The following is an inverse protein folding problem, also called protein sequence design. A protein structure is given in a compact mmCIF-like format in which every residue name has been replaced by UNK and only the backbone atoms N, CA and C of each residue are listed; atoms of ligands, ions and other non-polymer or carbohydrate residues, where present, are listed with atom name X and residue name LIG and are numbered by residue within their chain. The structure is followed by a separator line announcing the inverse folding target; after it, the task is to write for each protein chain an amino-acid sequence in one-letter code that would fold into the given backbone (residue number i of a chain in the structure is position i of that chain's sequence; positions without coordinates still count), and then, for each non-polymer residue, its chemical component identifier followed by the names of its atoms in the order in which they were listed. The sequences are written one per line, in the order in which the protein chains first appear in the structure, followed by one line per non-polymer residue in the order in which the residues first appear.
data_IF_634162127600
#
_entry.id   IF_634162127600
#
_cell.length_a   1.000
_cell.length_b   1.000
_cell.length_c   1.000
_cell.angle_alpha   90.00
_cell.angle_beta   90.00
_cell.angle_gamma   90.00
#
_symmetry.space_group_name_H-M   'P 1'
#
loop_
_entity.id
_entity.type
_entity.pdbx_description
1 polymer ?
#
# COMPACT_ATOMS: atom_id res chain seq x y z
N UNK A 1 -53.25 12.83 -20.51
CA UNK A 1 -52.73 11.84 -20.73
C UNK A 1 -51.36 11.53 -21.14
N UNK A 2 -51.06 12.30 -22.34
CA UNK A 2 -49.44 12.21 -22.61
C UNK A 2 -48.32 12.50 -21.61
N UNK A 3 -48.60 13.58 -20.53
CA UNK A 3 -47.72 14.52 -19.78
C UNK A 3 -47.84 13.29 -18.46
N UNK A 4 -48.61 13.03 -18.32
CA UNK A 4 -48.31 12.00 -17.04
C UNK A 4 -47.79 10.60 -17.59
N UNK A 5 -47.64 10.15 -18.89
CA UNK A 5 -47.18 8.97 -18.95
C UNK A 5 -45.46 9.17 -19.44
N UNK A 6 -45.18 10.17 -19.75
CA UNK A 6 -43.90 10.81 -19.66
C UNK A 6 -43.69 11.20 -18.33
N UNK A 7 -43.97 11.27 -17.43
CA UNK A 7 -43.66 11.61 -16.26
C UNK A 7 -42.94 10.45 -15.72
N UNK A 8 -44.14 9.17 -15.75
CA UNK A 8 -43.99 7.84 -14.87
C UNK A 8 -43.04 7.17 -15.71
N UNK A 9 -42.68 7.42 -17.05
CA UNK A 9 -41.38 7.50 -17.79
C UNK A 9 -40.15 7.43 -17.11
N UNK A 10 -40.28 8.64 -17.24
CA UNK A 10 -38.78 9.54 -16.42
C UNK A 10 -38.28 8.85 -15.20
N UNK A 11 -39.62 9.03 -14.25
CA UNK A 11 -39.55 8.34 -12.88
C UNK A 11 -38.84 6.92 -12.99
N UNK A 12 -39.47 6.40 -13.97
CA UNK A 12 -38.80 4.84 -14.04
C UNK A 12 -37.69 4.38 -14.46
N UNK A 13 -37.04 5.18 -15.01
CA UNK A 13 -35.71 5.65 -15.84
C UNK A 13 -34.84 6.40 -14.72
N UNK A 14 -34.89 7.35 -13.83
CA UNK A 14 -34.23 7.72 -12.93
C UNK A 14 -33.98 6.70 -12.17
N UNK A 15 -34.61 5.70 -11.40
CA UNK A 15 -35.26 4.89 -10.43
C UNK A 15 -33.96 3.91 -10.44
N UNK A 16 -34.50 3.31 -12.29
CA UNK A 16 -33.32 1.95 -12.81
C UNK A 16 -31.55 2.93 -12.58
N UNK A 17 -31.43 4.27 -12.64
CA UNK A 17 -30.14 4.33 -13.11
C UNK A 17 -29.63 4.93 -11.53
N UNK A 18 -30.49 4.87 -10.92
CA UNK A 18 -30.19 5.13 -9.06
C UNK A 18 -30.03 3.50 -9.01
N UNK A 19 -30.58 2.41 -9.11
CA UNK A 19 -30.42 1.00 -8.73
C UNK A 19 -29.31 0.66 -9.25
N UNK A 20 -28.84 0.65 -10.13
CA UNK A 20 -28.04 0.19 -11.07
C UNK A 20 -26.52 0.76 -10.44
N UNK A 21 -26.82 2.11 -9.67
CA UNK A 21 -25.39 2.56 -9.11
C UNK A 21 -25.14 1.99 -8.05
N UNK A 22 -26.59 2.38 -7.20
CA UNK A 22 -26.23 1.20 -5.74
C UNK A 22 -26.16 0.37 -5.56
N UNK A 23 -26.28 -0.71 -7.18
CA UNK A 23 -26.44 -1.89 -6.72
C UNK A 23 -24.52 -2.23 -6.66
N UNK A 24 -24.25 -1.67 -8.61
CA UNK A 24 -22.63 -1.42 -8.43
C UNK A 24 -21.98 -1.29 -6.98
N UNK A 25 -22.22 -0.22 -6.41
CA UNK A 25 -21.41 0.04 -5.42
C UNK A 25 -21.60 -1.08 -4.02
N UNK A 26 -23.09 -1.92 -4.01
CA UNK A 26 -22.76 -2.73 -2.98
C UNK A 26 -22.33 -4.02 -3.70
N UNK A 27 -22.45 -4.49 -4.86
CA UNK A 27 -21.78 -5.85 -5.65
C UNK A 27 -20.32 -5.97 -5.27
N UNK A 28 -19.40 -4.41 -5.39
CA UNK A 28 -18.05 -4.30 -5.46
C UNK A 28 -17.20 -3.49 -4.44
N UNK A 29 -18.08 -4.15 -3.04
CA UNK A 29 -17.19 -3.87 -1.89
C UNK A 29 -16.26 -5.52 -2.09
N UNK A 30 -14.97 -5.52 -2.73
CA UNK A 30 -13.94 -6.28 -2.65
C UNK A 30 -13.70 -6.44 -0.68
N UNK A 31 -13.37 -7.56 -0.55
CA UNK A 31 -13.08 -8.20 0.83
C UNK A 31 -11.60 -7.81 0.64
N UNK A 32 -12.13 -6.18 2.35
CA UNK A 32 -10.32 -5.32 2.38
C UNK A 32 -10.14 -6.19 3.12
N UNK A 33 -8.92 -5.92 3.71
CA UNK A 33 -8.02 -6.51 4.43
C UNK A 33 -8.29 -5.71 6.06
N UNK A 34 -8.22 -5.90 6.77
CA UNK A 34 -8.53 -5.13 8.01
C UNK A 34 -7.21 -4.47 8.59
N UNK A 35 -7.04 -3.22 8.57
CA UNK A 35 -5.77 -2.44 9.61
C UNK A 35 -5.04 -3.57 10.15
N UNK A 36 -5.54 -3.99 11.17
CA UNK A 36 -5.33 -5.09 11.91
C UNK A 36 -4.11 -6.23 11.74
N UNK A 37 -4.48 -6.61 10.76
CA UNK A 37 -3.35 -7.59 9.83
C UNK A 37 -2.28 -6.66 9.48
N UNK A 38 -2.33 -5.56 9.21
CA UNK A 38 -0.79 -5.03 8.72
C UNK A 38 0.17 -5.33 9.22
N UNK A 39 -0.05 -5.35 11.00
CA UNK A 39 0.96 -5.59 11.88
C UNK A 39 1.21 -7.18 11.84
N UNK A 40 0.46 -8.12 11.52
CA UNK A 40 0.64 -9.31 11.34
C UNK A 40 2.02 -9.43 10.05
N UNK A 41 0.92 -8.76 9.12
CA UNK A 41 2.02 -9.18 7.18
C UNK A 41 3.31 -8.04 7.90
N UNK A 42 3.87 -7.13 8.75
CA UNK A 42 4.77 -6.16 9.10
C UNK A 42 5.72 -7.45 10.05
N UNK A 43 5.45 -8.03 10.83
CA UNK A 43 6.17 -8.66 11.94
C UNK A 43 6.39 -10.52 11.05
N UNK A 44 5.76 -10.58 9.98
CA UNK A 44 5.91 -11.88 9.31
C UNK A 44 7.18 -11.26 8.33
N UNK A 45 7.36 -10.32 7.68
CA UNK A 45 8.12 -9.66 6.77
C UNK A 45 9.38 -9.43 7.58
N UNK A 46 9.33 -8.91 9.04
CA UNK A 46 10.59 -8.86 9.57
C UNK A 46 11.52 -10.05 10.36
N UNK A 47 9.96 -11.05 10.30
CA UNK A 47 10.78 -12.19 11.31
C UNK A 47 11.29 -13.54 9.93
N UNK A 48 10.21 -13.66 9.18
CA UNK A 48 10.28 -14.28 7.96
C UNK A 48 10.76 -14.50 6.60
N UNK A 49 10.46 -12.82 6.52
CA UNK A 49 11.41 -12.61 4.93
C UNK A 49 10.31 -13.03 3.84
N UNK A 50 9.27 -13.52 4.30
CA UNK A 50 8.13 -14.24 3.13
C UNK A 50 6.47 -14.04 4.11
N UNK A 51 5.83 -13.68 2.78
CA UNK A 51 4.53 -13.26 3.03
C UNK A 51 3.49 -14.60 2.35
N UNK A 52 2.64 -15.05 2.45
CA UNK A 52 1.69 -15.16 1.58
C UNK A 52 0.29 -14.47 2.22
N UNK A 53 -0.30 -13.98 0.77
CA UNK A 53 -1.68 -13.05 1.13
C UNK A 53 -2.83 -13.74 0.13
N UNK A 54 -4.09 -13.67 0.36
CA UNK A 54 -4.96 -13.84 -0.23
C UNK A 54 -5.43 -13.56 -1.24
N UNK A 55 -5.41 -12.19 -0.66
CA UNK A 55 -6.10 -10.42 -1.57
C UNK A 55 -4.83 -9.89 -2.22
N UNK A 56 -5.72 -9.01 -2.97
CA UNK A 56 -4.62 -8.50 -4.08
C UNK A 56 -3.66 -7.76 -3.86
N UNK A 57 -2.62 -7.91 -3.84
CA UNK A 57 -1.29 -6.92 -2.92
C UNK A 57 -1.12 -5.48 -4.24
N UNK A 58 -0.98 -4.82 -3.97
CA UNK A 58 -0.56 -3.41 -4.29
C UNK A 58 0.58 -3.39 -4.00
N UNK A 59 1.58 -2.99 -5.01
CA UNK A 59 3.07 -2.77 -5.01
C UNK A 59 3.18 -0.55 -5.83
N UNK A 60 3.52 0.18 -4.42
CA UNK A 60 4.21 1.20 -4.92
C UNK A 60 5.20 1.56 -4.93
N UNK A 61 6.30 1.99 -5.79
CA UNK A 61 7.35 2.40 -5.50
C UNK A 61 7.82 3.49 -5.68
N UNK A 62 8.41 3.80 -4.42
CA UNK A 62 8.32 5.64 -4.54
C UNK A 62 10.18 5.83 -4.21
N UNK A 63 10.50 6.92 -5.66
CA UNK A 63 11.60 6.95 -5.60
C UNK A 63 11.97 7.76 -4.41
N UNK A 64 13.76 7.54 -4.03
CA UNK A 64 14.02 7.89 -2.63
C UNK A 64 15.67 8.08 -2.99
N UNK A 65 16.33 8.90 -2.14
CA UNK A 65 17.65 8.70 -2.39
C UNK A 65 18.51 9.02 -1.24
N UNK A 66 19.11 8.21 -0.86
CA UNK A 66 20.41 7.86 0.70
C UNK A 66 21.30 8.46 0.41
N UNK A 67 21.65 9.53 1.27
CA UNK A 67 23.11 10.33 1.90
C UNK A 67 24.00 9.94 2.35
N UNK A 68 25.35 9.69 2.34
CA UNK A 68 26.26 9.59 3.05
C UNK A 68 27.07 10.70 3.26
N UNK A 69 27.00 11.27 4.40
CA UNK A 69 28.22 12.64 4.54
C UNK A 69 29.59 11.82 5.38
N UNK A 70 30.35 11.45 4.52
CA UNK A 70 31.46 11.05 5.06
C UNK A 70 32.63 12.65 5.25
N UNK A 71 33.86 12.54 6.34
CA UNK A 71 34.54 13.22 6.52
C UNK A 71 35.23 14.44 5.00
N UNK A 72 35.49 13.98 3.73
CA UNK A 72 36.03 14.61 2.17
C UNK A 72 34.91 14.15 1.20
N UNK A 73 33.72 13.45 1.91
CA UNK A 73 33.02 13.04 0.47
C UNK A 73 31.40 13.21 0.70
N UNK A 74 30.42 13.45 -0.09
CA UNK A 74 29.06 13.21 0.51
C UNK A 74 29.13 11.79 -1.09
N UNK A 75 28.56 10.64 -0.40
CA UNK A 75 28.41 9.49 -1.59
C UNK A 75 26.64 9.94 -1.75
N UNK A 76 26.63 9.63 -2.83
CA UNK A 76 24.66 9.61 -3.17
C UNK A 76 24.38 8.09 -3.85
N UNK A 77 23.28 7.69 -3.47
CA UNK A 77 22.52 6.36 -3.98
C UNK A 77 21.13 6.59 -4.36
N UNK A 78 20.59 6.61 -5.20
CA UNK A 78 19.29 6.68 -5.75
C UNK A 78 18.79 4.84 -5.21
N UNK A 79 17.72 4.78 -4.64
CA UNK A 79 16.90 3.81 -4.22
C UNK A 79 15.46 3.67 -3.96
N UNK A 80 14.68 2.98 -4.49
CA UNK A 80 13.59 3.21 -4.10
C UNK A 80 13.29 2.18 -2.64
N UNK A 81 11.76 2.62 -2.36
CA UNK A 81 10.98 2.37 -1.34
C UNK A 81 10.00 2.06 -1.78
N UNK A 82 9.78 0.64 -0.76
CA UNK A 82 8.83 -0.07 -1.86
C UNK A 82 7.78 -0.20 -0.93
N UNK A 83 6.07 -0.02 -0.94
CA UNK A 83 4.81 -0.04 0.14
C UNK A 83 4.13 -0.52 -0.92
N UNK A 84 3.88 -2.11 0.32
CA UNK A 84 2.82 -2.82 -0.08
C UNK A 84 1.45 -2.94 0.37
N UNK A 85 0.50 -2.47 -0.25
CA UNK A 85 -0.72 -1.87 0.62
C UNK A 85 -2.08 -2.64 -0.59
N UNK A 86 -2.67 -2.54 0.37
CA UNK A 86 -4.62 -2.60 0.13
C UNK A 86 -5.16 -1.60 -0.02
N UNK A 87 -6.26 -1.52 -0.64
CA UNK A 87 -7.61 -1.08 -0.32
C UNK A 87 -8.29 -0.64 1.11
N UNK A 88 -8.05 -0.69 2.05
CA UNK A 88 -8.94 -0.69 3.09
C UNK A 88 -8.62 1.02 4.02
N UNK A 89 -9.75 1.01 4.68
CA UNK A 89 -9.78 2.26 6.19
C UNK A 89 -8.66 1.89 6.86
N UNK A 90 -7.46 3.18 7.13
CA UNK A 90 -6.44 3.22 8.30
C UNK A 90 -6.68 4.46 8.68
N UNK A 91 -5.70 4.16 9.79
CA UNK A 91 -5.08 5.25 10.48
C UNK A 91 -4.28 6.18 9.35
N UNK A 92 -3.68 7.55 9.05
CA UNK A 92 -2.41 8.08 8.68
C UNK A 92 -1.63 7.82 9.69
N UNK A 93 -0.35 6.76 8.98
CA UNK A 93 0.63 6.54 9.35
C UNK A 93 1.72 6.35 8.45
N UNK A 94 3.01 6.87 8.63
CA UNK A 94 4.24 6.84 7.83
C UNK A 94 5.41 7.36 9.00
N UNK A 95 6.10 5.68 9.26
CA UNK A 95 6.90 6.47 10.26
C UNK A 95 7.68 5.08 10.87
N UNK A 96 8.85 5.47 10.63
CA UNK A 96 10.09 4.38 11.14
C UNK A 96 10.13 4.29 12.66
N UNK A 97 9.87 2.56 12.76
CA UNK A 97 9.68 1.64 13.76
C UNK A 97 10.96 1.53 14.36
N UNK A 98 12.38 1.46 13.43
CA UNK A 98 13.68 0.61 13.75
C UNK A 98 13.74 -0.46 13.11
N UNK A 99 12.74 -1.20 12.06
CA UNK A 99 12.42 -2.23 11.78
C UNK A 99 12.68 -2.07 9.69
N UNK A 100 12.96 -2.69 9.22
CA UNK A 100 13.25 -2.77 7.83
C UNK A 100 11.53 -2.35 7.25
N UNK A 101 10.80 -3.30 7.74
CA UNK A 101 8.84 -2.96 7.59
C UNK A 101 8.08 -2.59 8.65
N UNK A 102 7.72 -1.56 8.33
CA UNK A 102 7.07 -0.59 8.86
C UNK A 102 6.07 -0.17 8.97
N UNK A 103 4.43 -0.24 9.56
CA UNK A 103 3.46 -0.09 9.42
C UNK A 103 2.69 1.24 8.40
N UNK A 104 2.21 1.00 7.53
CA UNK A 104 1.98 2.25 6.44
C UNK A 104 0.25 1.93 6.32
N UNK A 105 -0.40 3.61 5.96
CA UNK A 105 -1.90 3.85 5.56
C UNK A 105 -1.46 5.48 5.62
N UNK A 106 -2.95 5.51 4.45
CA UNK A 106 -2.94 6.77 4.08
C UNK A 106 -4.59 7.74 4.70
N UNK A 107 -5.44 6.75 5.38
CA UNK A 107 -6.66 6.67 5.92
C UNK A 107 -7.90 6.05 4.64
N UNK A 108 -7.35 6.36 3.65
CA UNK A 108 -8.14 4.75 2.74
C UNK A 108 -7.32 3.32 2.11
N UNK A 109 -6.16 3.66 2.28
CA UNK A 109 -5.29 2.42 2.21
C UNK A 109 -3.79 1.97 3.77
N UNK A 110 -4.02 1.04 3.60
CA UNK A 110 -3.19 0.40 4.26
C UNK A 110 -2.29 -0.79 3.97
N UNK A 111 -0.85 -0.77 4.68
CA UNK A 111 0.15 -1.48 3.98
C UNK A 111 1.06 -1.74 5.31
N UNK A 112 2.33 -1.61 4.82
CA UNK A 112 4.01 -1.87 5.18
C UNK A 112 4.66 -1.11 4.35
N UNK A 113 5.33 -0.49 4.64
CA UNK A 113 6.90 0.25 4.01
C UNK A 113 7.73 -0.48 4.20
N UNK A 114 8.71 -0.44 2.90
CA UNK A 114 10.23 -0.52 3.81
C UNK A 114 10.99 0.61 3.84
N UNK A 115 12.29 0.34 4.77
CA UNK A 115 13.00 1.52 5.34
C UNK A 115 14.57 0.84 4.99
N UNK A 116 15.42 1.94 5.25
CA UNK A 116 16.55 1.37 5.54
C UNK A 116 17.05 1.16 6.39
N UNK A 117 17.79 0.24 6.89
CA UNK A 117 18.68 0.44 8.68
C UNK A 117 19.81 0.20 8.25
N UNK A 118 20.64 1.34 8.59
CA UNK A 118 22.22 1.22 8.83
C UNK A 118 22.81 1.30 10.00
N UNK A 119 23.55 -0.22 10.03
CA UNK A 119 24.32 -0.31 11.40
C UNK A 119 25.63 -0.09 11.06
N UNK A 120 26.32 0.68 12.29
CA UNK A 120 27.85 0.66 12.24
C UNK A 120 28.45 0.26 13.54
N UNK A 121 29.10 -0.78 13.42
CA UNK A 121 30.19 -1.78 14.55
C UNK A 121 31.28 -0.54 14.47
N UNK A 122 31.51 0.67 13.90
CA UNK A 122 32.64 1.13 13.80
C UNK A 122 34.24 0.02 13.02
N UNK A 123 33.75 -1.13 12.85
CA UNK A 123 34.91 -1.28 11.95
C UNK A 123 33.97 -1.79 10.37
N UNK A 124 32.65 -2.00 10.28
CA UNK A 124 31.35 -2.37 9.43
C UNK A 124 30.74 -1.80 9.04
N UNK A 125 30.34 -1.31 7.98
CA UNK A 125 29.05 -0.33 7.94
C UNK A 125 27.80 -1.38 7.55
N UNK A 126 27.07 -1.76 7.63
CA UNK A 126 25.95 -3.33 7.38
C UNK A 126 24.66 -1.98 6.62
N UNK A 127 24.54 -2.49 5.85
CA UNK A 127 23.14 -1.77 4.92
C UNK A 127 21.98 -2.98 4.99
N UNK A 128 21.12 -2.23 5.38
CA UNK A 128 19.42 -3.54 5.30
C UNK A 128 19.16 -2.75 3.78
N UNK A 129 18.25 -3.42 2.69
CA UNK A 129 17.81 -2.45 2.13
C UNK A 129 16.73 -3.62 1.86
N UNK A 130 15.36 -3.62 0.80
CA UNK A 130 14.58 -4.12 0.10
C UNK A 130 14.81 -3.74 -1.51
N UNK A 131 14.76 -4.98 -1.86
CA UNK A 131 15.42 -4.86 -3.70
C UNK A 131 13.95 -5.61 -4.02
N UNK A 132 13.58 -5.20 -5.52
CA UNK A 132 12.67 -5.60 -6.25
C UNK A 132 13.08 -6.30 -7.21
N UNK A 133 13.50 -7.13 -7.56
CA UNK A 133 14.17 -7.95 -8.28
C UNK A 133 12.43 -8.82 -9.06
N UNK A 134 12.58 -8.22 -10.72
CA UNK A 134 11.15 -8.80 -11.64
C UNK A 134 11.78 -9.94 -11.68
N UNK A 135 11.34 -11.16 -11.27
CA UNK A 135 11.43 -12.89 -11.35
C UNK A 135 10.38 -12.86 -12.55
N UNK A 136 10.79 -12.93 -13.75
CA UNK A 136 10.81 -13.18 -14.74
C UNK A 136 10.79 -14.94 -14.84
N UNK A 137 9.89 -15.59 -14.04
CA UNK A 137 9.53 -17.28 -14.26
C UNK A 137 8.78 -17.58 -15.42
N UNK A 138 8.88 -17.65 -16.32
CA UNK A 138 7.94 -18.12 -17.49
C UNK A 138 7.25 -19.46 -16.59
#
# INVERSE_FOLDING_TARGET
MRGLLLLLITISVASCIVLVFLGNMLIQREPSLPFTKTFEIADKLNTQKEIRVDLELKVLKVPSQLRFELENATLKFNITRIILYWEAPSPKLDKYTGELWSIWGTGSECGVSSWIIVEDDGLRLKIYYVNTTLSTVH
#
